data_IF_376487318602
#
_entry.id   IF_376487318602
#
_cell.length_a   1.000
_cell.length_b   1.000
_cell.length_c   1.000
_cell.angle_alpha   90.00
_cell.angle_beta   90.00
_cell.angle_gamma   90.00
#
_symmetry.space_group_name_H-M   'P 1'
#
loop_
_entity.id
_entity.type
_entity.pdbx_description
1 polymer ?
#
# COMPACT_ATOMS: atom_id res chain seq x y z
N UNK A 1 -8.40 0.38 -19.35
CA UNK A 1 -7.05 0.00 -19.93
C UNK A 1 -5.87 0.27 -18.52
N UNK A 2 -6.86 1.78 -17.66
CA UNK A 2 -6.01 1.64 -16.49
C UNK A 2 -6.05 0.83 -15.16
N UNK A 3 -7.07 0.61 -14.99
CA UNK A 3 -7.79 -0.40 -13.89
C UNK A 3 -6.97 -1.42 -14.24
N UNK A 4 -6.32 -2.19 -15.13
CA UNK A 4 -5.57 -3.65 -15.13
C UNK A 4 -4.29 -3.45 -14.73
N UNK A 5 -3.75 -1.62 -14.63
CA UNK A 5 -1.94 -1.89 -14.50
C UNK A 5 -2.14 -1.48 -12.93
N UNK A 6 -3.49 -1.01 -12.52
CA UNK A 6 -3.76 -1.14 -10.76
C UNK A 6 -3.48 -2.58 -10.42
N UNK A 7 -4.49 -3.63 -11.13
CA UNK A 7 -4.99 -5.07 -10.61
C UNK A 7 -3.18 -5.44 -10.99
N UNK A 8 -2.38 -5.07 -11.96
CA UNK A 8 -1.19 -6.03 -12.10
C UNK A 8 -0.30 -5.38 -10.90
N UNK A 9 0.00 -3.85 -10.43
CA UNK A 9 0.67 -3.33 -10.00
C UNK A 9 0.64 -4.02 -8.57
N UNK A 10 -0.69 -4.17 -8.14
CA UNK A 10 -1.52 -4.60 -6.44
C UNK A 10 -0.46 -6.12 -6.51
N UNK A 11 -0.49 -6.80 -7.49
CA UNK A 11 -0.43 -8.14 -7.69
C UNK A 11 1.64 -8.37 -7.01
N UNK A 12 1.98 -7.16 -7.25
CA UNK A 12 3.89 -7.33 -7.28
C UNK A 12 3.96 -7.73 -5.33
N UNK A 13 3.54 -6.65 -4.79
CA UNK A 13 3.65 -7.24 -3.37
C UNK A 13 3.37 -8.62 -3.27
N UNK A 14 2.31 -8.79 -2.97
CA UNK A 14 1.32 -9.89 -3.07
C UNK A 14 2.14 -11.12 -2.96
N UNK A 15 2.53 -11.13 -3.90
CA UNK A 15 3.39 -12.88 -4.84
C UNK A 15 4.52 -12.60 -4.06
N UNK A 16 5.44 -11.25 -3.80
CA UNK A 16 6.55 -10.84 -3.15
C UNK A 16 6.43 -11.17 -1.96
N UNK A 17 5.23 -10.91 -1.17
CA UNK A 17 4.94 -11.50 0.35
C UNK A 17 4.54 -12.60 0.38
N UNK A 18 4.16 -13.65 -0.95
CA UNK A 18 4.08 -14.78 -0.30
C UNK A 18 5.19 -16.31 -0.60
N UNK A 19 6.06 -15.43 -1.58
CA UNK A 19 7.18 -16.13 -1.67
C UNK A 19 7.95 -16.21 -0.56
N UNK A 20 8.59 -14.81 -0.07
CA UNK A 20 9.47 -14.32 0.71
C UNK A 20 8.78 -15.23 2.06
N UNK A 21 7.86 -15.12 2.47
CA UNK A 21 6.87 -15.80 3.93
C UNK A 21 6.54 -17.34 3.91
N UNK A 22 6.90 -17.83 2.17
CA UNK A 22 7.10 -19.54 1.98
C UNK A 22 7.93 -20.35 1.87
N UNK A 23 8.97 -19.44 1.38
CA UNK A 23 10.14 -19.94 0.27
C UNK A 23 11.57 -19.37 1.12
N UNK A 24 11.32 -18.47 1.62
CA UNK A 24 12.46 -17.92 2.38
C UNK A 24 12.62 -17.77 3.76
N UNK A 25 11.11 -17.74 4.31
CA UNK A 25 11.01 -17.65 5.82
C UNK A 25 11.40 -16.64 6.30
N UNK A 26 11.09 -16.12 7.76
CA UNK A 26 11.60 -14.87 8.58
C UNK A 26 12.40 -15.65 9.68
N UNK A 27 13.76 -15.07 9.45
CA UNK A 27 14.65 -15.41 10.75
C UNK A 27 15.04 -13.71 11.25
N UNK A 28 14.83 -13.92 12.75
CA UNK A 28 15.21 -12.53 13.65
C UNK A 28 16.32 -13.09 14.35
N UNK A 29 17.36 -12.83 13.89
CA UNK A 29 18.64 -13.04 14.39
C UNK A 29 19.42 -14.23 14.18
N UNK A 30 19.54 -15.03 14.94
CA UNK A 30 20.34 -16.30 14.79
C UNK A 30 20.02 -17.69 14.68
N UNK A 31 18.46 -17.50 14.51
CA UNK A 31 17.06 -18.41 15.11
C UNK A 31 17.01 -19.30 13.45
N UNK A 32 16.52 -20.35 12.92
CA UNK A 32 16.01 -20.57 12.05
C UNK A 32 14.93 -20.11 11.50
N UNK A 33 14.85 -19.82 10.13
CA UNK A 33 13.76 -19.45 9.49
C UNK A 33 12.32 -19.91 10.26
N UNK A 34 11.83 -19.13 10.59
CA UNK A 34 10.21 -19.74 10.68
C UNK A 34 9.08 -19.38 9.06
N UNK A 35 9.10 -20.59 7.95
CA UNK A 35 8.08 -20.29 7.21
C UNK A 35 6.37 -20.86 7.36
N UNK A 36 5.39 -20.13 6.63
CA UNK A 36 4.40 -20.10 7.07
C UNK A 36 4.16 -21.52 6.11
N UNK A 37 2.79 -22.13 6.63
CA UNK A 37 2.00 -23.03 5.78
C UNK A 37 2.22 -22.39 4.14
N UNK A 38 1.72 -22.88 3.16
CA UNK A 38 1.24 -22.49 1.77
C UNK A 38 -0.04 -22.04 1.69
N UNK A 39 -1.01 -22.94 2.52
CA UNK A 39 -2.68 -22.78 2.54
C UNK A 39 -2.82 -21.11 3.22
N UNK A 40 -2.45 -21.01 4.83
CA UNK A 40 -2.09 -19.69 5.20
C UNK A 40 -1.33 -18.46 4.40
N UNK A 41 -0.69 -18.75 3.87
CA UNK A 41 0.28 -17.69 3.28
C UNK A 41 -0.45 -17.40 1.76
N UNK A 42 -1.68 -18.66 1.02
CA UNK A 42 -2.19 -17.75 0.28
C UNK A 42 -3.53 -17.40 0.78
N UNK A 43 -4.00 -17.80 1.48
CA UNK A 43 -5.01 -16.68 2.45
C UNK A 43 -4.93 -15.57 2.45
N UNK A 44 -3.57 -15.22 3.63
CA UNK A 44 -2.79 -14.43 3.66
C UNK A 44 -2.94 -13.39 2.15
N UNK A 45 -2.15 -13.43 1.31
CA UNK A 45 -2.23 -12.81 -0.23
C UNK A 45 -2.87 -12.98 -0.69
N UNK A 46 -4.43 -13.36 -1.01
CA UNK A 46 -5.18 -12.90 -1.36
C UNK A 46 -5.94 -11.98 -0.51
N UNK A 47 -6.35 -11.83 1.28
CA UNK A 47 -6.90 -10.89 1.91
C UNK A 47 -6.07 -9.68 1.17
N UNK A 48 -4.54 -9.66 1.35
CA UNK A 48 -3.93 -8.33 1.52
C UNK A 48 -3.96 -8.29 0.20
N UNK A 49 -3.93 -8.74 -1.00
CA UNK A 49 -4.10 -7.98 -2.17
C UNK A 49 -5.60 -7.58 -2.42
N UNK A 50 -6.65 -7.69 -2.20
CA UNK A 50 -7.82 -7.41 -1.60
C UNK A 50 -8.35 -6.08 -0.95
N UNK A 51 -7.21 -5.80 0.02
CA UNK A 51 -7.35 -4.67 0.94
C UNK A 51 -6.39 -4.02 0.56
N UNK A 52 -5.25 -3.91 -0.51
CA UNK A 52 -4.60 -3.02 -1.33
C UNK A 52 -5.33 -2.15 -2.57
N UNK A 53 -6.41 -3.24 -2.92
CA UNK A 53 -6.99 -2.47 -3.74
C UNK A 53 -8.38 -1.86 -2.83
N UNK A 54 -9.02 -2.21 -2.57
CA UNK A 54 -9.81 -1.64 -1.63
C UNK A 54 -9.07 0.01 -0.86
N UNK A 55 -7.65 0.02 -0.47
CA UNK A 55 -7.04 1.06 -0.02
C UNK A 55 -6.84 2.41 -1.10
N UNK A 56 -6.38 2.04 -2.04
CA UNK A 56 -6.71 2.62 -3.47
C UNK A 56 -7.97 3.05 -3.91
N UNK A 57 -8.88 2.64 -3.62
CA UNK A 57 -10.17 2.54 -4.25
C UNK A 57 -10.66 3.76 -3.12
N UNK A 58 -10.69 3.31 -1.60
CA UNK A 58 -11.11 4.34 -0.50
C UNK A 58 -10.14 5.97 -0.73
N UNK A 59 -8.61 5.42 -0.89
CA UNK A 59 -8.26 7.24 -1.75
C UNK A 59 -8.66 8.02 -2.57
N UNK A 60 -8.89 7.45 -3.49
CA UNK A 60 -9.09 7.33 -5.41
C UNK A 60 -10.81 8.13 -4.25
N UNK A 61 -11.40 7.49 -4.11
CA UNK A 61 -12.93 8.60 -3.03
C UNK A 61 -12.69 9.29 -2.56
N UNK A 62 -11.64 9.36 -1.59
CA UNK A 62 -11.08 11.04 -0.45
C UNK A 62 -10.71 12.03 -1.32
N UNK A 63 -9.85 11.78 -2.22
CA UNK A 63 -9.22 12.46 -3.48
C UNK A 63 -10.35 13.36 -4.33
N UNK A 64 -11.27 12.72 -4.57
CA UNK A 64 -12.67 13.22 -5.41
C UNK A 64 -13.65 14.15 -4.50
N UNK A 65 -13.69 13.28 -3.42
CA UNK A 65 -14.54 14.03 -2.39
C UNK A 65 -14.05 15.78 -2.04
N UNK A 66 -12.35 15.52 -1.46
CA UNK A 66 -11.78 16.83 -1.02
C UNK A 66 -11.73 17.77 -2.10
N UNK A 67 -11.76 17.18 -3.57
CA UNK A 67 -11.46 17.91 -5.35
C UNK A 67 -12.43 19.16 -4.98
N UNK A 68 -13.85 18.72 -4.49
CA UNK A 68 -14.61 19.24 -4.79
C UNK A 68 -14.74 20.84 -3.29
N UNK A 69 -14.44 20.56 -2.40
CA UNK A 69 -13.63 21.48 -1.42
C UNK A 69 -13.40 22.66 -2.21
N UNK A 70 -11.91 22.29 -3.34
CA UNK A 70 -11.19 23.24 -3.45
C UNK A 70 -11.71 23.93 -4.96
N UNK A 71 -12.82 23.98 -5.30
CA UNK A 71 -13.53 24.32 -6.80
C UNK A 71 -12.86 23.09 -7.84
N UNK A 72 -11.99 22.02 -7.73
CA UNK A 72 -11.87 21.00 -8.60
C UNK A 72 -12.59 20.04 -9.27
N UNK A 73 -12.96 19.46 -10.45
CA UNK A 73 -13.70 18.55 -10.66
C UNK A 73 -13.20 17.62 -11.69
N UNK A 74 -12.48 17.04 -10.70
CA UNK A 74 -11.72 15.32 -11.56
C UNK A 74 -12.62 14.48 -11.46
N UNK A 75 -12.34 13.71 -12.20
CA UNK A 75 -13.61 12.44 -12.70
C UNK A 75 -13.08 11.46 -11.66
N UNK A 76 -13.68 10.83 -10.63
CA UNK A 76 -13.58 9.29 -9.65
C UNK A 76 -12.35 8.36 -10.51
N UNK A 77 -12.91 8.16 -11.37
CA UNK A 77 -11.48 7.44 -12.53
C UNK A 77 -10.20 7.73 -12.71
N UNK A 78 -10.21 9.14 -12.59
CA UNK A 78 -9.04 10.04 -12.93
C UNK A 78 -8.01 9.99 -11.26
N UNK A 79 -8.99 10.38 -10.11
CA UNK A 79 -8.44 10.10 -8.65
C UNK A 79 -8.14 8.89 -8.47
N UNK A 80 -8.36 7.73 -8.58
CA UNK A 80 -8.29 6.33 -8.17
C UNK A 80 -6.87 5.76 -9.16
N UNK A 81 -6.71 6.27 -10.32
CA UNK A 81 -5.81 6.19 -10.79
C UNK A 81 -4.06 6.98 -10.77
N UNK A 82 -4.68 8.65 -9.79
CA UNK A 82 -4.01 9.53 -9.89
C UNK A 82 -3.53 8.67 -8.33
N UNK A 83 -4.00 8.22 -7.20
CA UNK A 83 -3.73 7.13 -6.48
C UNK A 83 -2.85 5.73 -5.95
N UNK A 84 -3.14 5.50 -7.18
CA UNK A 84 -2.28 4.23 -8.12
C UNK A 84 -0.98 4.22 -8.36
N UNK A 85 -1.13 5.59 -8.98
CA UNK A 85 0.67 6.18 -9.77
C UNK A 85 1.43 6.96 -8.20
N UNK A 86 0.29 7.33 -7.46
CA UNK A 86 1.19 8.16 -5.98
C UNK A 86 1.75 6.44 -4.89
N UNK A 87 0.93 5.77 -4.95
CA UNK A 87 1.18 4.56 -4.65
C UNK A 87 2.21 3.59 -4.91
N UNK A 88 2.59 3.59 -6.49
CA UNK A 88 3.33 2.36 -7.86
C UNK A 88 5.30 2.48 -6.36
N UNK A 89 5.38 3.79 -6.29
CA UNK A 89 6.90 3.65 -5.35
C UNK A 89 6.43 2.45 -3.98
N UNK A 90 5.33 2.45 -3.52
CA UNK A 90 5.44 1.53 -2.08
C UNK A 90 4.99 0.29 -2.62
N UNK A 91 4.46 -0.41 -4.11
CA UNK A 91 4.18 -1.44 -4.34
C UNK A 91 5.32 -1.61 -5.23
N UNK A 92 6.08 -1.39 -5.40
CA UNK A 92 7.06 -1.26 -5.90
C UNK A 92 8.27 -2.14 -5.20
N UNK A 93 8.50 -0.90 -3.56
CA UNK A 93 9.06 -0.97 -2.21
C UNK A 93 8.63 -2.58 -1.55
N UNK A 94 7.01 -3.19 -2.12
CA UNK A 94 7.00 -4.56 -1.90
C UNK A 94 8.00 -5.83 -2.14
N UNK A 95 8.46 -5.46 -2.90
CA UNK A 95 9.38 -6.82 -3.74
C UNK A 95 10.86 -6.38 -2.70
N UNK A 96 10.73 -5.67 -1.68
CA UNK A 96 11.22 -6.30 -0.45
C UNK A 96 11.25 -6.83 -0.07
N UNK A 97 9.75 -7.48 0.11
CA UNK A 97 9.40 -9.00 1.21
C UNK A 97 9.76 -10.08 0.80
N UNK A 98 10.20 -10.20 -0.88
CA UNK A 98 10.59 -11.21 -1.77
C UNK A 98 12.11 -11.74 -0.53
N UNK A 99 12.68 -10.71 -0.12
CA UNK A 99 13.68 -11.28 1.17
C UNK A 99 13.41 -10.63 1.88
N UNK A 100 13.19 -11.30 2.87
CA UNK A 100 12.34 -10.93 4.53
C UNK A 100 13.07 -10.37 5.41
N UNK A 101 14.02 -9.66 5.09
CA UNK A 101 15.63 -9.16 6.17
C UNK A 101 14.87 -7.89 6.63
N UNK A 102 14.65 -7.48 7.86
CA UNK A 102 14.18 -6.12 8.84
C UNK A 102 14.80 -5.09 8.23
N UNK A 103 16.52 -4.86 8.13
CA UNK A 103 16.59 -3.87 7.57
C UNK A 103 16.75 -3.41 6.22
N UNK A 104 16.32 -4.54 5.38
CA UNK A 104 16.08 -4.10 3.97
C UNK A 104 14.75 -3.74 3.95
N UNK A 105 13.85 -4.59 4.60
CA UNK A 105 11.88 -3.75 4.52
C UNK A 105 12.26 -2.24 5.75
N UNK A 106 12.78 -2.09 6.35
CA UNK A 106 13.14 -0.66 6.49
C UNK A 106 13.56 0.45 6.02
N UNK A 107 14.86 0.15 5.50
CA UNK A 107 15.44 1.20 4.39
C UNK A 107 14.49 1.00 3.09
N UNK A 108 13.94 0.17 2.91
CA UNK A 108 13.10 0.35 1.04
C UNK A 108 12.08 0.32 1.35
N UNK A 109 11.26 0.45 2.16
CA UNK A 109 9.79 1.13 2.61
C UNK A 109 9.94 2.66 3.41
N UNK A 110 10.85 2.60 3.97
CA UNK A 110 11.04 3.77 3.99
C UNK A 110 11.71 5.06 2.73
N UNK A 111 12.50 4.67 2.25
CA UNK A 111 12.41 5.12 0.84
C UNK A 111 11.42 5.16 -0.40
N UNK A 112 10.34 4.43 -0.43
CA UNK A 112 9.24 4.02 -0.81
C UNK A 112 8.51 4.87 -0.16
N UNK A 113 8.27 5.33 0.85
CA UNK A 113 7.55 6.04 1.55
C UNK A 113 7.42 7.90 1.35
N UNK A 114 8.53 7.85 1.60
CA UNK A 114 9.55 9.16 1.06
C UNK A 114 9.31 9.98 -0.38
N UNK A 115 9.10 8.70 -1.14
CA UNK A 115 8.88 8.87 -2.65
C UNK A 115 7.43 9.28 -2.66
N UNK A 116 6.80 8.49 -1.72
CA UNK A 116 5.86 8.69 -2.50
C UNK A 116 4.78 10.06 -1.60
N UNK A 117 5.24 10.42 -0.78
CA UNK A 117 5.27 11.67 -0.25
C UNK A 117 4.96 12.95 -1.04
N UNK A 118 6.72 12.81 -2.00
CA UNK A 118 7.53 13.79 -2.90
C UNK A 118 5.94 13.49 -3.92
N UNK A 119 6.24 12.06 -4.65
CA UNK A 119 5.06 12.52 -5.61
C UNK A 119 3.59 12.80 -5.52
N UNK A 120 2.96 12.56 -4.24
CA UNK A 120 1.90 13.50 -3.50
C UNK A 120 1.92 14.85 -3.86
N UNK A 121 2.96 15.46 -3.20
CA UNK A 121 2.98 16.86 -2.93
C UNK A 121 3.46 17.65 -4.28
N UNK A 122 3.95 17.06 -5.10
CA UNK A 122 4.38 17.33 -6.43
C UNK A 122 2.90 17.09 -7.33
N UNK A 123 2.19 15.99 -7.61
CA UNK A 123 1.43 15.60 -8.23
C UNK A 123 0.04 15.89 -7.98
N UNK A 124 -0.67 16.28 -6.63
CA UNK A 124 -1.68 16.86 -6.18
C UNK A 124 -1.77 18.36 -7.51
N UNK A 125 -1.13 19.86 -7.21
CA UNK A 125 -1.00 20.76 -7.84
C UNK A 125 -1.02 20.64 -9.01
N UNK A 126 -0.46 19.97 -9.44
CA UNK A 126 0.02 19.23 -11.42
C UNK A 126 -1.61 19.01 -11.64
N UNK A 127 -2.13 18.41 -11.00
CA UNK A 127 -3.14 17.04 -11.31
C UNK A 127 -4.57 18.05 -10.85
N UNK A 128 -4.67 18.93 -10.01
CA UNK A 128 -5.86 19.65 -9.72
C UNK A 128 -5.83 20.97 -10.29
N UNK A 129 -4.79 21.53 -10.94
CA UNK A 129 -4.54 23.18 -11.57
C UNK A 129 -4.41 24.16 -10.34
N UNK A 130 -4.20 23.42 -9.27
CA UNK A 130 -4.48 25.13 -7.96
C UNK A 130 -3.37 25.29 -7.60
N UNK A 131 -3.35 26.33 -7.27
CA UNK A 131 -2.02 27.23 -6.46
C UNK A 131 -1.24 26.84 -5.64
N UNK A 132 0.07 26.59 -5.48
CA UNK A 132 0.56 25.93 -5.01
C UNK A 132 0.75 25.78 -3.67
N UNK A 133 0.50 26.97 -2.93
CA UNK A 133 -0.46 26.93 -1.54
C UNK A 133 -1.47 26.11 -0.90
N UNK A 134 -2.51 26.15 -1.91
CA UNK A 134 -3.77 25.08 -1.28
C UNK A 134 -3.65 24.22 -2.00
N UNK A 135 -2.23 23.84 -2.89
CA UNK A 135 -1.89 21.73 -3.11
C UNK A 135 -1.26 21.79 -2.27
N UNK A 136 -0.36 22.41 -1.30
CA UNK A 136 0.17 21.98 0.07
C UNK A 136 -0.39 21.60 1.20
N UNK A 137 -1.83 22.20 1.65
CA UNK A 137 -2.75 21.98 2.39
C UNK A 137 -3.94 20.73 1.76
N UNK A 138 -3.71 20.66 0.96
CA UNK A 138 -4.41 19.64 0.28
C UNK A 138 -4.03 18.39 -0.24
N UNK A 139 -2.98 18.76 -0.08
CA UNK A 139 -1.47 17.39 -0.24
C UNK A 139 -1.50 16.84 1.39
N UNK A 140 -1.33 17.96 1.94
CA UNK A 140 -1.37 17.23 3.88
C UNK A 140 -2.25 16.34 4.11
N UNK A 141 -3.54 16.95 3.91
CA UNK A 141 -4.32 16.15 4.14
C UNK A 141 -4.99 15.31 3.54
N UNK A 142 -4.38 15.04 2.11
CA UNK A 142 -4.79 13.39 1.86
C UNK A 142 -3.55 12.68 2.14
N UNK A 143 -1.94 12.61 2.52
CA UNK A 143 -1.50 12.14 3.20
C UNK A 143 -1.73 11.49 4.37
N UNK A 144 -2.40 12.84 5.71
CA UNK A 144 -2.86 12.01 6.91
C UNK A 144 -3.98 11.07 6.64
N UNK A 145 -4.80 10.93 5.77
CA UNK A 145 -6.00 10.27 4.79
C UNK A 145 -5.65 8.77 5.18
N UNK A 146 -4.04 9.50 3.85
CA UNK A 146 -3.32 8.00 3.66
C UNK A 146 -2.75 7.22 4.65
N UNK A 147 -2.33 7.93 5.54
CA UNK A 147 -1.75 7.50 7.01
C UNK A 147 -2.61 6.44 7.49
N UNK A 148 -4.25 7.42 7.82
CA UNK A 148 -5.16 6.74 8.78
C UNK A 148 -5.35 5.32 8.22
N UNK A 149 -6.11 5.27 6.53
CA UNK A 149 -6.06 3.99 5.84
C UNK A 149 -4.86 2.98 5.89
N UNK A 150 -3.52 3.39 6.13
CA UNK A 150 -2.86 2.81 6.07
C UNK A 150 -3.02 2.07 7.54
N UNK A 151 -2.92 2.91 8.79
CA UNK A 151 -2.43 2.26 10.39
C UNK A 151 -4.20 1.20 10.23
N UNK A 152 -5.25 1.37 9.42
CA UNK A 152 -6.37 1.01 9.54
C UNK A 152 -6.36 -0.18 9.19
N UNK A 153 -5.72 -0.23 8.01
CA UNK A 153 -5.34 -1.39 7.50
C UNK A 153 -4.17 -2.54 8.15
N UNK A 154 -3.26 -2.33 8.66
CA UNK A 154 -2.78 -2.89 9.76
C UNK A 154 -3.26 -3.56 10.81
N UNK A 155 -4.28 -2.58 11.66
CA UNK A 155 -5.05 -3.04 12.48
C UNK A 155 -6.18 -4.08 12.55
N UNK A 156 -6.55 -3.63 11.27
CA UNK A 156 -7.55 -4.72 10.43
C UNK A 156 -6.65 -6.05 10.61
N UNK A 157 -5.69 -6.17 9.96
CA UNK A 157 -5.25 -7.21 9.52
C UNK A 157 -4.52 -8.23 11.08
N UNK A 158 -4.52 -7.79 11.86
CA UNK A 158 -4.34 -8.00 13.44
C UNK A 158 -5.70 -8.33 14.12
N UNK A 159 -6.68 -7.78 13.99
CA UNK A 159 -7.77 -7.78 14.43
C UNK A 159 -8.41 -9.24 13.83
N UNK A 160 -8.55 -9.49 12.46
CA UNK A 160 -8.52 -10.79 11.26
C UNK A 160 -7.64 -12.12 12.23
N UNK A 161 -6.25 -11.32 12.51
CA UNK A 161 -5.34 -13.10 13.03
C UNK A 161 -6.14 -13.33 14.27
N UNK A 162 -6.84 -12.69 15.52
CA UNK A 162 -7.05 -12.16 16.47
C UNK A 162 -8.31 -13.47 16.46
N UNK A 163 -9.31 -13.47 15.48
CA UNK A 163 -10.08 -14.22 14.79
C UNK A 163 -9.72 -15.84 14.19
N UNK A 164 -8.29 -15.80 14.15
CA UNK A 164 -8.07 -17.25 13.79
C UNK A 164 -7.67 -17.52 12.49
N UNK A 165 -7.98 -16.10 11.96
CA UNK A 165 -6.81 -16.20 10.21
C UNK A 165 -5.61 -15.37 10.77
N UNK A 166 -4.70 -16.07 11.39
CA UNK A 166 -3.60 -15.94 11.63
C UNK A 166 -2.78 -16.90 10.87
N UNK A 167 -1.47 -16.39 10.79
CA UNK A 167 -0.60 -17.13 9.93
C UNK A 167 0.01 -19.03 11.18
N UNK A 168 -0.21 -19.78 10.12
CA UNK A 168 0.09 -20.72 10.57
C UNK A 168 1.20 -21.11 10.35
N UNK A 169 2.66 -21.20 11.10
CA UNK A 169 3.87 -21.81 10.85
C UNK A 169 3.67 -23.37 10.88
N UNK A 170 4.54 -23.84 10.11
CA UNK A 170 5.24 -25.20 9.39
C UNK A 170 6.33 -25.14 11.03
N UNK A 171 5.46 -26.33 11.09
CA UNK A 171 6.41 -26.92 12.50
C UNK A 171 8.37 -27.47 11.92
#
# INVERSE_FOLDING_TARGET
MYLTHVLILAAIPAVSAYIGTTQVGWAIGARAPVMLTEASALQMTVMTYLAMLAGIAVMGAFIHWMARTYDASPNLTQCVVFAAYTATPLFIGGLAALYPHLWLAMVVGTAAICYTVYLLYVGIPTFMGIPEDEGFMFSSSVLAVGLVVLVAMIASSVILWGFGVGPVYTS
#
